data_IF_539323272744
#
_entry.id   IF_539323272744
#
_cell.length_a   1.000
_cell.length_b   1.000
_cell.length_c   1.000
_cell.angle_alpha   90.00
_cell.angle_beta   90.00
_cell.angle_gamma   90.00
#
_symmetry.space_group_name_H-M   'P 1'
#
loop_
_entity.id
_entity.type
_entity.pdbx_description
1 polymer ?
#
# COMPACT_ATOMS: atom_id res chain seq x y z
N UNK A 1 28.96 60.17 22.38
CA UNK A 1 27.86 59.75 21.94
C UNK A 1 28.59 58.78 20.28
N UNK A 2 29.58 58.74 20.21
CA UNK A 2 30.37 57.53 19.09
C UNK A 2 29.91 55.95 20.02
N UNK A 3 29.94 55.74 21.49
CA UNK A 3 30.03 54.39 21.83
C UNK A 3 28.74 53.41 21.77
N UNK A 4 27.00 54.58 21.61
CA UNK A 4 26.32 54.07 21.52
C UNK A 4 25.57 52.97 20.50
N UNK A 5 26.44 53.24 19.08
CA UNK A 5 26.06 53.20 17.87
C UNK A 5 26.91 51.70 17.83
N UNK A 6 28.13 51.48 18.22
CA UNK A 6 28.89 50.17 18.49
C UNK A 6 28.20 49.41 18.89
N UNK A 7 27.89 49.61 20.28
CA UNK A 7 27.21 48.56 21.25
C UNK A 7 26.02 47.95 20.48
N UNK A 8 24.90 49.01 20.00
CA UNK A 8 24.08 48.39 19.13
C UNK A 8 24.06 47.84 17.83
N UNK A 9 25.28 47.65 17.18
CA UNK A 9 25.64 47.09 16.23
C UNK A 9 26.06 46.13 16.53
N UNK A 10 27.13 45.67 17.74
CA UNK A 10 27.56 44.36 18.45
C UNK A 10 26.60 43.15 18.70
N UNK A 11 24.96 43.54 19.30
CA UNK A 11 23.49 43.21 20.04
C UNK A 11 22.92 42.99 18.63
N UNK A 12 22.87 43.49 17.63
CA UNK A 12 21.71 42.66 16.72
C UNK A 12 22.47 41.91 16.18
N UNK A 13 24.55 41.72 15.89
CA UNK A 13 24.94 40.70 15.42
C UNK A 13 25.05 39.40 16.15
N UNK A 14 24.65 39.76 17.38
CA UNK A 14 25.00 38.24 18.03
C UNK A 14 23.17 37.90 18.72
N UNK A 15 22.41 38.54 18.19
CA UNK A 15 21.23 38.40 18.53
C UNK A 15 20.61 37.77 16.58
N UNK A 16 21.59 38.34 15.62
CA UNK A 16 21.31 37.63 14.40
C UNK A 16 22.39 35.86 14.20
N UNK A 17 23.73 36.24 15.02
CA UNK A 17 24.09 35.06 15.34
C UNK A 17 22.87 33.70 15.90
N UNK A 18 22.26 34.29 16.91
CA UNK A 18 21.64 33.09 17.84
C UNK A 18 20.36 32.96 17.18
N UNK A 19 19.53 33.61 16.57
CA UNK A 19 18.94 33.47 15.19
C UNK A 19 19.03 32.44 14.85
N UNK A 20 19.84 32.46 13.81
CA UNK A 20 20.35 31.47 12.55
C UNK A 20 20.78 30.15 13.56
N UNK A 21 21.42 30.18 14.18
CA UNK A 21 22.09 28.70 14.88
C UNK A 21 20.81 28.11 15.48
N UNK A 22 19.80 28.74 16.04
CA UNK A 22 18.26 28.22 16.79
C UNK A 22 17.64 27.68 15.39
N UNK A 23 17.48 28.32 13.83
CA UNK A 23 17.33 27.86 12.87
C UNK A 23 17.96 26.74 12.15
N UNK A 24 19.18 26.43 12.10
CA UNK A 24 19.99 25.37 12.19
C UNK A 24 19.64 24.00 12.58
N UNK A 25 20.05 24.60 13.87
CA UNK A 25 19.22 23.58 14.60
C UNK A 25 17.68 22.56 14.81
N UNK A 26 17.00 23.87 14.54
CA UNK A 26 15.88 23.28 14.30
C UNK A 26 15.14 22.62 12.84
N UNK A 27 16.28 22.92 11.43
CA UNK A 27 16.51 22.43 10.14
C UNK A 27 17.38 20.83 10.51
N UNK A 28 17.91 20.97 11.41
CA UNK A 28 18.44 19.51 11.55
C UNK A 28 17.92 18.76 12.36
N UNK A 29 16.45 18.95 13.18
CA UNK A 29 15.95 17.90 13.98
C UNK A 29 14.77 17.71 13.00
N UNK A 30 14.94 18.43 12.25
CA UNK A 30 13.46 18.49 10.99
C UNK A 30 14.07 17.39 10.31
N UNK A 31 15.08 17.66 9.21
CA UNK A 31 15.51 16.74 8.22
C UNK A 31 16.15 15.16 9.31
N UNK A 32 16.58 15.21 10.50
CA UNK A 32 16.48 13.89 11.33
C UNK A 32 15.34 13.03 11.69
N UNK A 33 14.34 14.13 12.02
CA UNK A 33 13.10 13.27 12.08
C UNK A 33 12.59 12.62 10.28
N UNK A 34 12.68 13.38 9.54
CA UNK A 34 12.17 12.67 7.91
C UNK A 34 12.93 11.73 7.40
N UNK A 35 14.28 12.30 7.43
CA UNK A 35 15.10 10.42 7.45
C UNK A 35 14.36 9.19 8.00
N UNK A 36 14.40 9.11 9.81
CA UNK A 36 13.75 8.01 10.34
C UNK A 36 12.42 8.01 10.11
N UNK A 37 11.43 8.65 9.80
CA UNK A 37 10.15 8.19 9.13
C UNK A 37 10.07 7.58 7.89
N UNK A 38 10.95 8.30 7.08
CA UNK A 38 11.56 7.58 5.60
C UNK A 38 11.90 6.10 5.84
N UNK A 39 12.91 5.74 7.24
CA UNK A 39 13.89 4.32 7.13
C UNK A 39 12.76 3.46 7.53
N UNK A 40 12.09 4.04 8.73
CA UNK A 40 10.89 3.13 9.10
C UNK A 40 9.71 2.63 8.01
N UNK A 41 8.98 3.83 7.24
CA UNK A 41 8.39 3.36 6.05
C UNK A 41 8.95 2.08 5.33
N UNK A 42 10.13 2.18 4.48
CA UNK A 42 11.11 1.29 4.00
C UNK A 42 10.97 0.01 4.42
N UNK A 43 11.28 -0.06 6.07
CA UNK A 43 11.65 -1.17 6.50
C UNK A 43 9.93 -1.58 6.62
N UNK A 44 9.16 -1.12 7.12
CA UNK A 44 7.48 -1.56 7.08
C UNK A 44 7.18 -1.82 5.60
N UNK A 45 7.53 -1.57 4.31
CA UNK A 45 7.43 -2.25 3.20
C UNK A 45 8.17 -3.25 2.53
N UNK A 46 9.13 -3.08 3.14
CA UNK A 46 9.99 -4.46 2.98
C UNK A 46 9.56 -5.54 3.79
N UNK A 47 8.89 -4.91 5.52
CA UNK A 47 7.88 -6.85 6.26
C UNK A 47 7.19 -7.03 5.14
N UNK A 48 6.34 -6.26 4.65
CA UNK A 48 4.95 -6.31 3.73
C UNK A 48 5.48 -7.00 2.63
N UNK A 49 6.51 -6.61 1.93
CA UNK A 49 6.78 -7.67 0.54
C UNK A 49 7.49 -9.23 0.94
N UNK A 50 8.09 -8.84 1.99
CA UNK A 50 8.44 -10.34 2.47
C UNK A 50 7.80 -10.98 2.84
N UNK A 51 6.89 -11.15 4.00
CA UNK A 51 5.89 -11.59 5.12
C UNK A 51 4.79 -11.85 4.34
N UNK A 52 3.88 -10.92 4.26
CA UNK A 52 2.38 -10.21 3.33
C UNK A 52 2.51 -11.08 2.06
N UNK A 53 3.10 -10.65 1.16
CA UNK A 53 3.45 -11.28 0.12
C UNK A 53 3.96 -12.62 0.29
N UNK A 54 4.26 -13.27 0.71
CA UNK A 54 4.86 -14.73 1.03
C UNK A 54 3.48 -15.83 1.25
N UNK A 55 3.33 -15.06 2.15
CA UNK A 55 1.55 -15.91 3.31
C UNK A 55 0.71 -15.81 1.92
N UNK A 56 -0.06 -14.90 1.76
CA UNK A 56 -0.65 -14.63 0.42
C UNK A 56 -0.10 -15.61 -0.83
N UNK A 57 0.96 -15.63 -0.94
CA UNK A 57 1.38 -16.66 -2.09
C UNK A 57 0.79 -17.89 -2.02
N UNK A 58 1.28 -18.47 -0.72
CA UNK A 58 1.21 -19.78 0.26
C UNK A 58 -0.40 -19.78 0.26
N UNK A 59 -1.11 -19.13 0.37
CA UNK A 59 -2.57 -19.08 0.62
C UNK A 59 -3.56 -19.32 -0.75
N UNK A 60 -3.10 -18.68 -1.74
CA UNK A 60 -3.16 -18.50 -3.32
C UNK A 60 -2.80 -20.05 -3.58
N UNK A 61 -1.73 -20.70 -3.55
CA UNK A 61 -1.28 -21.99 -3.81
C UNK A 61 -1.91 -23.08 -3.14
N UNK A 62 -2.83 -23.12 -1.91
CA UNK A 62 -3.53 -23.60 -1.34
C UNK A 62 -4.95 -23.56 -1.69
N UNK A 63 -5.26 -22.61 -1.96
CA UNK A 63 -6.60 -21.94 -2.69
C UNK A 63 -6.29 -22.66 -3.80
N UNK A 64 -5.82 -22.56 -4.95
CA UNK A 64 -5.69 -23.18 -6.17
C UNK A 64 -5.94 -25.11 -6.12
N UNK A 65 -5.01 -25.23 -4.90
CA UNK A 65 -5.31 -26.90 -5.38
C UNK A 65 -6.75 -26.92 -4.50
N UNK A 66 -7.64 -26.15 -3.50
CA UNK A 66 -9.11 -26.79 -3.93
C UNK A 66 -9.97 -26.25 -4.70
N UNK A 67 -9.75 -25.18 -5.40
CA UNK A 67 -10.57 -25.18 -6.70
C UNK A 67 -9.99 -25.78 -7.79
N UNK A 68 -8.99 -26.34 -8.20
CA UNK A 68 -8.83 -27.82 -9.33
C UNK A 68 -9.78 -29.06 -9.11
N UNK A 69 -10.22 -29.05 -7.80
CA UNK A 69 -11.04 -30.37 -7.17
C UNK A 69 -12.55 -29.89 -7.62
N UNK A 70 -12.94 -28.50 -8.03
CA UNK A 70 -14.05 -27.97 -8.27
C UNK A 70 -14.54 -28.29 -10.06
N UNK A 71 -15.09 -28.26 -10.20
CA UNK A 71 -15.61 -28.76 -12.00
C UNK A 71 -15.81 -26.94 -12.23
N UNK A 72 -15.07 -26.18 -11.53
CA UNK A 72 -15.76 -24.55 -12.16
C UNK A 72 -14.17 -24.06 -13.06
N UNK A 73 -13.06 -24.89 -12.66
CA UNK A 73 -11.82 -25.00 -13.36
C UNK A 73 -11.21 -23.21 -13.74
N UNK A 74 -11.17 -22.91 -12.06
CA UNK A 74 -10.86 -21.34 -11.75
C UNK A 74 -9.50 -21.43 -11.05
N UNK A 75 -8.51 -20.83 -11.22
CA UNK A 75 -7.31 -20.22 -10.92
C UNK A 75 -7.17 -19.22 -10.48
N UNK A 76 -6.43 -18.52 -9.26
CA UNK A 76 -5.91 -17.43 -8.71
C UNK A 76 -4.43 -17.36 -9.53
N UNK A 77 -3.87 -16.17 -10.05
CA UNK A 77 -2.37 -16.07 -10.19
C UNK A 77 -2.23 -14.43 -9.72
N UNK A 78 -1.11 -14.08 -9.49
CA UNK A 78 -0.44 -13.12 -9.51
C UNK A 78 -0.08 -12.27 -10.33
N UNK A 79 -0.49 -10.78 -10.69
CA UNK A 79 -0.63 -10.09 -11.76
C UNK A 79 0.17 -8.86 -11.37
N UNK A 80 1.61 -9.02 -11.59
CA UNK A 80 2.37 -7.62 -10.60
C UNK A 80 2.75 -6.77 -11.56
N UNK A 81 1.93 -5.60 -11.15
CA UNK A 81 2.53 -4.15 -11.83
C UNK A 81 1.35 -3.72 -13.20
N UNK A 82 0.04 -4.68 -12.78
CA UNK A 82 -1.31 -4.27 -14.24
C UNK A 82 -1.58 -2.62 -14.22
N UNK A 83 -1.28 -2.48 -12.63
CA UNK A 83 -2.00 -1.03 -12.63
C UNK A 83 -1.00 0.04 -12.76
N UNK A 84 0.48 -0.61 -12.70
CA UNK A 84 1.79 0.77 -12.61
C UNK A 84 1.72 1.98 -14.08
N UNK A 85 1.05 1.44 -15.18
CA UNK A 85 0.83 1.87 -16.46
C UNK A 85 -0.28 2.47 -16.33
N UNK A 86 -1.37 2.69 -16.29
CA UNK A 86 -2.47 3.33 -16.11
C UNK A 86 -2.22 4.48 -15.01
N UNK A 87 -1.75 4.95 -15.10
CA UNK A 87 -1.58 6.34 -14.93
C UNK A 87 -2.68 7.34 -15.24
N UNK A 88 -3.57 6.97 -14.70
CA UNK A 88 -4.84 8.31 -14.70
C UNK A 88 -4.75 9.59 -13.82
N UNK A 89 -4.19 10.63 -13.96
CA UNK A 89 -4.07 11.69 -13.09
C UNK A 89 -3.41 11.54 -11.85
N UNK A 90 -2.21 10.79 -12.24
CA UNK A 90 -1.53 10.67 -10.85
C UNK A 90 -1.95 10.21 -9.22
N UNK A 91 -2.83 9.46 -9.23
CA UNK A 91 -3.52 9.42 -8.19
C UNK A 91 -3.88 7.74 -7.31
N UNK A 92 -3.37 7.26 -8.30
CA UNK A 92 -3.05 5.41 -8.14
C UNK A 92 -2.20 4.98 -7.22
N UNK A 93 -2.08 4.60 -6.25
CA UNK A 93 -0.54 4.24 -5.87
C UNK A 93 -0.49 2.78 -6.24
N UNK A 94 1.25 2.78 -6.96
CA UNK A 94 1.86 1.44 -7.17
C UNK A 94 1.01 0.51 -6.23
N UNK A 95 0.29 -1.18 -6.66
CA UNK A 95 0.08 -2.19 -5.56
C UNK A 95 0.73 -2.72 -5.97
N UNK A 96 1.89 -3.64 -5.29
CA UNK A 96 3.01 -4.41 -5.16
C UNK A 96 2.22 -5.64 -5.13
N UNK A 97 1.36 -5.92 -4.65
CA UNK A 97 0.58 -7.23 -4.63
C UNK A 97 -0.95 -7.31 -5.40
N UNK A 98 -1.21 -8.21 -6.07
CA UNK A 98 -2.68 -8.19 -6.86
C UNK A 98 -2.60 -9.58 -7.83
N UNK A 99 -3.95 -10.29 -7.26
CA UNK A 99 -4.50 -11.14 -8.04
C UNK A 99 -5.64 -11.71 -9.10
N UNK A 100 -5.40 -11.82 -9.83
CA UNK A 100 -6.37 -12.00 -10.87
C UNK A 100 -6.85 -13.84 -10.46
N UNK A 101 -8.40 -14.12 -10.77
CA UNK A 101 -8.84 -14.87 -11.40
C UNK A 101 -9.35 -15.29 -12.79
N UNK A 102 -8.83 -16.76 -13.37
CA UNK A 102 -8.84 -17.21 -14.14
C UNK A 102 -9.69 -17.97 -14.43
N UNK A 103 -11.09 -17.77 -15.24
CA UNK A 103 -12.13 -19.00 -15.52
C UNK A 103 -11.91 -19.39 -16.97
N UNK A 104 -11.52 -20.79 -17.24
CA UNK A 104 -11.51 -21.50 -17.92
C UNK A 104 -10.44 -20.86 -19.44
N UNK A 105 -9.63 -20.70 -18.38
CA UNK A 105 -8.16 -19.45 -19.74
C UNK A 105 -8.98 -18.02 -20.04
N UNK A 106 -9.73 -17.35 -19.23
CA UNK A 106 -10.08 -16.15 -19.52
C UNK A 106 -9.68 -15.08 -18.39
N UNK A 107 -8.89 -14.30 -17.95
CA UNK A 107 -9.15 -13.34 -16.95
C UNK A 107 -10.40 -13.01 -16.82
N UNK A 108 -11.12 -12.78 -15.43
CA UNK A 108 -12.04 -12.69 -15.03
C UNK A 108 -11.76 -10.58 -14.90
N UNK A 109 -13.27 -10.08 -14.06
CA UNK A 109 -12.96 -8.42 -14.72
C UNK A 109 -12.60 -8.10 -13.17
N UNK A 110 -13.04 -8.67 -12.40
CA UNK A 110 -12.85 -8.30 -10.85
C UNK A 110 -11.15 -8.79 -10.22
N UNK A 111 -9.98 -7.53 -9.98
CA UNK A 111 -8.94 -8.28 -9.63
C UNK A 111 -8.84 -7.70 -8.67
N UNK A 112 -8.18 -8.76 -7.77
CA UNK A 112 -7.94 -8.38 -6.20
C UNK A 112 -6.38 -7.59 -5.50
N UNK A 113 -6.62 -6.60 -4.82
CA UNK A 113 -5.72 -5.84 -4.47
C UNK A 113 -5.22 -6.18 -3.23
N UNK A 114 -4.15 -6.66 -2.53
CA UNK A 114 -3.80 -6.30 -1.05
C UNK A 114 -2.88 -5.42 -1.28
N UNK A 115 -2.95 -3.85 0.02
CA UNK A 115 -1.77 -2.89 -0.09
C UNK A 115 -1.89 -2.26 1.57
N UNK A 116 -0.87 -2.00 1.71
CA UNK A 116 -0.02 -1.74 3.08
C UNK A 116 -0.94 0.15 3.06
N UNK A 117 -1.53 0.19 4.12
CA UNK A 117 -1.64 1.04 4.15
C UNK A 117 -0.34 2.62 5.06
N UNK A 118 -0.76 3.65 4.87
CA UNK A 118 -0.03 4.47 5.54
C UNK A 118 -0.27 4.51 6.99
N UNK A 119 -1.09 3.56 7.37
CA UNK A 119 -1.39 3.73 8.96
C UNK A 119 -0.45 1.61 9.31
N UNK A 120 0.03 1.72 8.70
CA UNK A 120 0.80 0.56 8.84
C UNK A 120 -0.27 -0.80 9.13
N UNK A 121 -1.67 -0.63 8.66
CA UNK A 121 -2.49 -1.80 8.15
C UNK A 121 -2.67 -2.68 6.71
N UNK A 122 -2.52 -4.13 6.89
CA UNK A 122 -3.25 -4.19 5.90
C UNK A 122 -4.53 -4.35 5.00
N UNK A 123 -4.71 -4.34 4.00
CA UNK A 123 -6.03 -3.66 3.45
C UNK A 123 -6.39 -4.87 2.30
N UNK A 124 -7.77 -5.52 2.15
CA UNK A 124 -7.81 -5.75 0.60
C UNK A 124 -8.94 -5.27 0.03
N UNK A 125 -9.01 -4.98 -1.30
CA UNK A 125 -10.41 -4.72 -2.21
C UNK A 125 -9.77 -5.23 -3.49
N UNK A 126 -11.34 -5.12 -4.13
CA UNK A 126 -10.86 -5.19 -5.52
C UNK A 126 -11.10 -4.53 -6.35
N UNK A 127 -10.36 -4.16 -7.79
CA UNK A 127 -10.88 -3.45 -9.06
C UNK A 127 -11.47 -4.18 -9.75
N UNK A 128 -12.44 -3.78 -9.90
CA UNK A 128 -13.33 -3.88 -11.29
C UNK A 128 -13.58 -3.00 -12.59
N UNK A 129 -13.12 -3.35 -13.32
CA UNK A 129 -12.75 -2.70 -14.43
C UNK A 129 -14.00 -2.50 -15.12
N UNK A 130 -14.91 -1.24 -15.89
CA UNK A 130 -16.15 -1.55 -16.76
C UNK A 130 -16.10 -2.00 -17.89
N UNK A 131 -17.10 -2.58 -18.43
CA UNK A 131 -16.98 -2.87 -19.85
C UNK A 131 -16.43 -1.51 -20.51
N UNK A 132 -15.75 -1.79 -21.97
CA UNK A 132 -15.11 -0.56 -22.66
C UNK A 132 -13.68 0.17 -21.78
N UNK A 133 -13.12 -0.33 -20.55
CA UNK A 133 -12.24 0.12 -19.70
C UNK A 133 -12.10 1.50 -19.69
N UNK A 134 -13.04 2.19 -19.59
CA UNK A 134 -13.03 3.85 -19.59
C UNK A 134 -12.87 4.13 -17.95
N UNK A 135 -13.09 3.43 -16.84
CA UNK A 135 -13.69 3.64 -15.09
C UNK A 135 -13.47 2.27 -14.37
N UNK A 136 -12.59 2.83 -13.56
CA UNK A 136 -12.12 1.59 -12.62
C UNK A 136 -12.76 1.98 -11.46
N UNK A 137 -13.42 0.79 -10.51
CA UNK A 137 -14.25 0.96 -9.43
C UNK A 137 -13.29 0.22 -8.15
N UNK A 138 -12.78 1.20 -7.15
CA UNK A 138 -12.63 0.05 -6.02
C UNK A 138 -13.51 -0.34 -5.59
N UNK A 139 -14.21 -1.32 -4.58
CA UNK A 139 -14.85 -2.20 -4.59
C UNK A 139 -14.06 -3.05 -2.70
N UNK A 140 -15.11 -2.64 -1.82
CA UNK A 140 -13.99 -3.07 -0.54
C UNK A 140 -14.84 -4.80 -0.23
N UNK A 141 -13.62 -5.94 -0.06
CA UNK A 141 -14.48 -7.18 0.33
C UNK A 141 -15.03 -7.68 1.27
N UNK A 142 -15.07 -6.51 2.67
CA UNK A 142 -15.55 -6.30 3.20
C UNK A 142 -14.94 -6.79 4.67
N UNK A 143 -13.71 -6.87 4.33
CA UNK A 143 -12.82 -7.45 5.41
C UNK A 143 -11.96 -6.43 6.28
N UNK A 144 -12.04 -6.38 7.44
CA UNK A 144 -11.41 -5.78 8.15
C UNK A 144 -9.86 -5.06 7.68
N UNK A 145 -9.51 -3.94 7.96
CA UNK A 145 -8.26 -3.86 8.26
C UNK A 145 -7.14 -4.60 9.41
N UNK A 146 -5.97 -5.42 9.46
CA UNK A 146 -5.17 -6.03 9.85
C UNK A 146 -3.68 -4.92 10.17
N UNK A 147 -3.16 -4.97 11.36
CA UNK A 147 -1.98 -4.28 11.73
C UNK A 147 -1.10 -5.59 11.20
N UNK A 148 0.35 -5.03 10.39
CA UNK A 148 1.13 -5.60 9.64
C UNK A 148 1.69 -6.69 10.69
N UNK A 149 1.81 -6.64 11.63
CA UNK A 149 2.67 -7.85 12.67
C UNK A 149 1.56 -8.77 12.85
N UNK A 150 0.40 -8.31 12.97
CA UNK A 150 -0.90 -9.25 13.40
C UNK A 150 -1.37 -9.86 12.27
N UNK A 151 -0.84 -9.81 10.88
CA UNK A 151 -1.31 -10.37 9.73
C UNK A 151 -0.65 -11.98 9.44
N UNK A 152 -1.63 -12.94 9.35
CA UNK A 152 -1.38 -14.52 9.22
C UNK A 152 -2.39 -15.09 8.41
N UNK A 153 -1.58 -16.34 8.26
CA UNK A 153 -2.36 -17.27 7.48
C UNK A 153 -3.62 -17.50 7.38
N UNK A 154 -4.44 -17.55 8.22
CA UNK A 154 -6.17 -16.78 8.69
C UNK A 154 -6.43 -15.82 7.84
N UNK A 155 -5.58 -14.80 8.06
CA UNK A 155 -6.26 -13.24 7.76
C UNK A 155 -6.16 -14.10 6.09
N UNK A 156 -5.27 -14.45 5.87
CA UNK A 156 -4.78 -14.23 3.88
C UNK A 156 -5.88 -15.69 3.45
N UNK A 157 -6.29 -16.02 4.30
CA UNK A 157 -7.07 -17.24 3.74
C UNK A 157 -8.73 -16.40 3.99
N UNK A 158 -9.26 -15.80 5.02
CA UNK A 158 -10.47 -14.93 4.63
C UNK A 158 -10.40 -13.95 3.56
N UNK A 159 -9.37 -13.24 2.98
CA UNK A 159 -9.37 -12.30 2.05
C UNK A 159 -9.55 -13.12 0.82
N UNK A 160 -8.95 -14.26 0.54
CA UNK A 160 -9.29 -15.12 -0.81
C UNK A 160 -10.29 -15.69 -0.55
N UNK A 161 -11.04 -16.27 0.71
CA UNK A 161 -12.56 -16.68 0.68
C UNK A 161 -13.48 -15.51 0.21
N UNK A 162 -13.74 -14.42 0.73
CA UNK A 162 -14.02 -13.29 0.17
C UNK A 162 -13.99 -13.02 -1.14
N UNK A 163 -12.90 -12.74 -1.45
CA UNK A 163 -12.77 -12.78 -3.05
C UNK A 163 -13.39 -13.75 -3.96
N UNK A 164 -13.60 -14.82 -3.76
CA UNK A 164 -13.87 -16.12 -3.78
C UNK A 164 -15.06 -15.94 -4.51
N UNK A 165 -15.83 -15.47 -3.14
CA UNK A 165 -17.54 -15.26 -2.69
C UNK A 165 -18.00 -14.13 -3.69
N UNK A 166 -17.50 -13.08 -4.01
CA UNK A 166 -17.65 -12.16 -4.33
C UNK A 166 -17.36 -12.56 -6.00
N UNK A 167 -16.70 -13.24 -6.77
CA UNK A 167 -16.44 -13.83 -8.19
C UNK A 167 -17.75 -14.54 -8.16
N UNK A 168 -17.91 -15.77 -7.54
CA UNK A 168 -19.51 -16.88 -7.54
C UNK A 168 -20.40 -16.18 -7.48
N UNK A 169 -20.83 -15.05 -6.74
CA UNK A 169 -21.98 -14.19 -6.88
C UNK A 169 -22.00 -13.07 -7.91
N UNK A 170 -21.00 -12.79 -8.88
CA UNK A 170 -20.97 -12.37 -9.73
C UNK A 170 -21.27 -12.91 -11.60
N UNK A 171 -20.51 -13.94 -11.53
CA UNK A 171 -20.71 -14.89 -12.05
C UNK A 171 -22.52 -15.37 -12.38
N UNK A 172 -23.40 -15.31 -11.86
CA UNK A 172 -24.24 -15.99 -11.37
C UNK A 172 -25.46 -14.65 -11.42
N UNK A 173 -25.24 -13.35 -12.06
CA UNK A 173 -25.99 -12.34 -12.77
C UNK A 173 -26.17 -12.23 -14.46
#
# INVERSE_FOLDING_TARGET
MANTLQEQLVKSRDECGIRSSGNEQAQGRADTALRAQQNEAQQKEKIFAADVCDLLRAAVAQTNRRLAQRAEGWTLREVPGRFKDRQHDGAFPCYPLSFEAVARGRPMDDTLIVELTPASTVTAFTIACSPGGTSVSRVPLGVREMPLEKFNPSFAGEILGRYIDRLATATTT
#
